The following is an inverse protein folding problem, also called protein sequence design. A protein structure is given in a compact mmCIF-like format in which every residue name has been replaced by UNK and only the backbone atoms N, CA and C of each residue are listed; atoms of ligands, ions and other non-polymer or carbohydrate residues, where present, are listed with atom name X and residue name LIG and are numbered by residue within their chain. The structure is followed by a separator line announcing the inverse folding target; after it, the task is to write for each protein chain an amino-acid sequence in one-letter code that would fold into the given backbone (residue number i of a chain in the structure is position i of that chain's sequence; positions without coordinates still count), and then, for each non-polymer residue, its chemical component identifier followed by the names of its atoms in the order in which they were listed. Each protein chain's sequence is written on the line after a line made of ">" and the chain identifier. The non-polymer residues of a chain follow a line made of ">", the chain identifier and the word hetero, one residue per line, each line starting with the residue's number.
data_IF_426474678152
#
_entry.id   IF_426474678152
#
_cell.length_a   1.000
_cell.length_b   1.000
_cell.length_c   1.000
_cell.angle_alpha   90.00
_cell.angle_beta   90.00
_cell.angle_gamma   90.00
#
_symmetry.space_group_name_H-M   'P 1'
#
loop_
_entity.id
_entity.type
_entity.pdbx_description
1 polymer ?
#
# COMPACT_ATOMS: atom_id res chain seq x y z
N UNK A 1 98.89 17.17 -5.27
CA UNK A 1 97.68 18.10 -5.13
C UNK A 1 96.87 17.56 -5.89
N UNK A 2 96.05 16.49 -5.54
CA UNK A 2 95.09 15.30 -6.15
C UNK A 2 93.75 15.54 -5.39
N UNK A 3 93.34 16.04 -6.05
CA UNK A 3 91.77 16.68 -6.05
C UNK A 3 90.93 15.30 -5.89
N UNK A 4 90.83 14.68 -5.00
CA UNK A 4 89.66 13.36 -4.52
C UNK A 4 88.18 13.96 -5.14
N UNK A 5 87.42 13.54 -6.36
CA UNK A 5 86.59 13.87 -6.72
C UNK A 5 85.55 12.84 -5.86
N UNK A 6 84.98 12.92 -5.17
CA UNK A 6 84.09 12.19 -4.53
C UNK A 6 82.64 12.30 -5.16
N UNK A 7 82.69 11.01 -5.98
CA UNK A 7 81.25 10.86 -6.78
C UNK A 7 80.39 10.33 -5.87
N UNK A 8 79.55 11.24 -5.28
CA UNK A 8 78.63 11.08 -4.38
C UNK A 8 77.46 9.68 -4.93
N UNK A 9 77.81 8.36 -4.40
CA UNK A 9 76.13 7.65 -4.85
C UNK A 9 74.96 7.69 -4.72
N UNK A 10 74.58 7.97 -5.37
CA UNK A 10 73.18 8.07 -5.27
C UNK A 10 72.37 6.90 -4.68
N UNK A 11 71.56 7.23 -3.89
CA UNK A 11 70.75 6.30 -2.89
C UNK A 11 70.20 5.26 -4.12
N UNK A 12 70.55 4.57 -4.46
CA UNK A 12 69.56 3.31 -5.61
C UNK A 12 68.07 3.00 -4.29
N UNK A 13 67.50 3.30 -3.89
CA UNK A 13 66.28 2.51 -3.85
C UNK A 13 65.87 1.63 -4.23
N UNK A 14 66.26 0.38 -3.30
CA UNK A 14 66.23 -0.80 -3.76
C UNK A 14 64.66 -1.50 -4.13
N UNK A 15 64.62 -2.45 -5.64
CA UNK A 15 63.55 -2.69 -6.32
C UNK A 15 62.31 -3.28 -5.72
N UNK A 16 62.74 -3.99 -4.11
CA UNK A 16 61.81 -4.64 -3.53
C UNK A 16 61.05 -3.66 -2.62
N UNK A 17 61.56 -2.24 -2.46
CA UNK A 17 60.45 -1.19 -1.68
C UNK A 17 59.97 -0.61 -2.52
N UNK A 18 60.03 -0.69 -3.76
CA UNK A 18 59.18 0.32 -4.44
C UNK A 18 57.96 -0.88 -4.93
N UNK A 19 58.43 -2.27 -5.18
CA UNK A 19 57.34 -3.28 -5.25
C UNK A 19 56.63 -3.08 -3.82
N UNK A 20 56.79 -3.11 -2.69
CA UNK A 20 56.48 -3.53 -1.90
C UNK A 20 55.53 -2.20 -1.60
N UNK A 21 55.45 -1.05 -1.68
CA UNK A 21 55.28 0.10 -1.86
C UNK A 21 53.95 0.41 -2.79
N UNK A 22 54.35 -0.58 -4.31
CA UNK A 22 52.97 -0.74 -5.00
C UNK A 22 52.23 -1.63 -4.53
N UNK A 23 52.52 -2.93 -4.17
CA UNK A 23 51.42 -3.86 -3.44
C UNK A 23 50.93 -3.50 -2.39
N UNK A 24 51.02 -2.24 -1.50
CA UNK A 24 50.81 -1.94 -0.37
C UNK A 24 49.26 -1.20 -1.13
N UNK A 25 49.59 -0.08 -1.73
CA UNK A 25 48.56 0.93 -2.91
C UNK A 25 47.61 -0.15 -3.52
N UNK A 26 47.71 -1.13 -4.10
CA UNK A 26 47.20 -2.41 -4.65
C UNK A 26 46.15 -3.12 -3.85
N UNK A 27 46.82 -3.57 -2.43
CA UNK A 27 45.80 -3.83 -1.38
C UNK A 27 45.26 -2.82 -0.75
N UNK A 28 45.35 -1.44 -0.39
CA UNK A 28 44.16 -0.46 0.01
C UNK A 28 43.23 0.04 -1.02
N UNK A 29 43.64 -0.20 -2.38
CA UNK A 29 42.42 0.01 -3.09
C UNK A 29 42.18 -1.34 -3.58
N UNK A 30 41.97 -2.25 -2.88
CA UNK A 30 41.31 -3.38 -3.28
C UNK A 30 40.62 -3.33 -1.82
N UNK A 31 41.11 -3.51 -0.25
CA UNK A 31 39.87 -2.80 0.94
C UNK A 31 38.94 -2.30 0.36
N UNK A 32 39.16 -0.83 -0.24
CA UNK A 32 38.46 0.02 -0.14
C UNK A 32 37.15 -0.35 -1.16
N UNK A 33 37.44 -0.94 -2.36
CA UNK A 33 36.45 -1.63 -3.28
C UNK A 33 35.54 -2.49 -2.19
N UNK A 34 36.22 -3.64 -1.57
CA UNK A 34 35.82 -4.60 -0.89
C UNK A 34 34.76 -3.86 0.23
N UNK A 35 34.76 -3.06 0.67
CA UNK A 35 33.92 -2.03 2.28
C UNK A 35 32.94 -1.33 1.05
N UNK A 36 33.18 -1.12 0.15
CA UNK A 36 32.23 -0.47 -1.13
C UNK A 36 31.20 -1.36 -1.44
N UNK A 37 31.50 -2.26 -1.96
CA UNK A 37 30.03 -3.82 -2.11
C UNK A 37 29.85 -4.29 -0.89
N UNK A 38 30.73 -4.14 0.22
CA UNK A 38 29.69 -4.49 1.13
C UNK A 38 28.83 -3.99 1.88
N UNK A 39 28.99 -2.42 1.71
CA UNK A 39 28.16 -1.34 1.90
C UNK A 39 26.91 -1.76 1.10
N UNK A 40 26.85 -1.35 0.08
CA UNK A 40 25.75 -1.52 -1.11
C UNK A 40 25.21 -2.81 -1.09
N UNK A 41 26.01 -4.03 -0.37
CA UNK A 41 25.03 -5.30 -0.39
C UNK A 41 24.16 -5.16 0.85
N UNK A 42 24.85 -4.49 1.62
CA UNK A 42 24.02 -4.37 3.25
C UNK A 42 22.58 -3.22 2.89
N UNK A 43 23.39 -2.39 2.07
CA UNK A 43 21.87 -1.54 1.80
C UNK A 43 21.02 -2.35 0.94
N UNK A 44 20.83 -3.09 -0.24
CA UNK A 44 20.11 -3.50 -0.81
C UNK A 44 18.96 -4.62 -0.47
N UNK A 45 20.27 -5.40 0.85
CA UNK A 45 19.74 -6.41 1.59
C UNK A 45 18.21 -5.46 2.46
N UNK A 46 18.70 -4.66 3.04
CA UNK A 46 17.55 -4.25 3.70
C UNK A 46 16.78 -3.25 3.18
N UNK A 47 16.77 -2.89 1.85
CA UNK A 47 15.55 -2.84 1.01
C UNK A 47 14.60 -3.73 0.72
N UNK A 48 15.59 -4.84 0.38
CA UNK A 48 14.87 -6.32 -0.04
C UNK A 48 14.13 -6.69 1.15
N UNK A 49 14.42 -6.79 2.07
CA UNK A 49 13.86 -6.97 3.91
C UNK A 49 12.77 -6.25 4.09
N UNK A 50 12.62 -4.79 3.72
CA UNK A 50 11.16 -4.25 4.02
C UNK A 50 10.59 -4.50 2.88
N UNK A 51 10.67 -4.45 1.49
CA UNK A 51 9.63 -4.82 0.39
C UNK A 51 9.35 -5.76 0.82
N UNK A 52 9.58 -7.32 0.88
CA UNK A 52 9.08 -8.26 1.33
C UNK A 52 8.33 -7.86 2.99
N UNK A 53 8.68 -7.69 3.66
CA UNK A 53 8.05 -7.48 4.87
C UNK A 53 6.56 -6.64 4.77
N UNK A 54 6.63 -5.63 4.04
CA UNK A 54 5.42 -4.51 3.09
C UNK A 54 4.78 -5.62 2.33
N UNK A 55 4.66 -6.26 1.67
CA UNK A 55 3.91 -7.48 0.65
C UNK A 55 3.72 -8.30 1.88
N UNK A 56 4.25 -8.86 2.46
CA UNK A 56 3.74 -9.88 3.43
C UNK A 56 2.60 -8.86 4.64
N UNK A 57 2.87 -8.10 4.96
CA UNK A 57 1.85 -7.04 5.72
C UNK A 57 0.71 -6.81 4.81
N UNK A 58 0.38 -6.54 3.34
CA UNK A 58 -0.69 -6.84 2.66
C UNK A 58 -1.05 -7.91 2.31
N UNK A 59 -0.33 -8.81 2.29
CA UNK A 59 -1.37 -10.10 2.09
C UNK A 59 -2.16 -10.39 3.36
N UNK A 60 -1.62 -10.45 4.62
CA UNK A 60 -1.98 -10.79 5.41
C UNK A 60 -3.73 -9.79 5.94
N UNK A 61 -3.34 -8.48 5.25
CA UNK A 61 -4.51 -7.08 5.34
C UNK A 61 -5.82 -7.98 4.77
N UNK A 62 -5.21 -8.66 2.92
CA UNK A 62 -6.16 -9.33 2.05
C UNK A 62 -6.69 -10.59 2.83
N UNK A 63 -5.92 -11.29 3.49
CA UNK A 63 -6.52 -12.44 3.84
C UNK A 63 -7.47 -12.29 5.18
N UNK A 64 -7.22 -11.25 6.22
CA UNK A 64 -8.16 -11.20 6.99
C UNK A 64 -9.74 -10.54 6.02
N UNK A 65 -9.44 -9.18 5.93
CA UNK A 65 -10.23 -8.98 5.08
C UNK A 65 -11.60 -9.79 4.68
N UNK A 66 -10.97 -10.80 3.83
CA UNK A 66 -11.62 -11.77 3.23
C UNK A 66 -12.17 -13.31 4.05
N UNK A 67 -11.33 -12.82 5.15
CA UNK A 67 -11.77 -13.86 6.61
C UNK A 67 -13.09 -13.66 6.84
N UNK A 68 -13.35 -12.02 7.29
CA UNK A 68 -14.16 -11.39 7.45
C UNK A 68 -15.48 -11.18 6.59
N UNK A 69 -14.85 -10.97 5.65
CA UNK A 69 -16.23 -11.02 4.67
C UNK A 69 -16.70 -12.20 4.01
N UNK A 70 -16.03 -13.72 4.78
CA UNK A 70 -16.49 -14.77 3.66
C UNK A 70 -18.16 -15.34 3.72
N UNK A 71 -18.69 -14.99 5.18
CA UNK A 71 -20.44 -14.93 4.99
C UNK A 71 -21.06 -14.26 3.52
N UNK A 72 -20.72 -12.67 3.37
CA UNK A 72 -20.98 -12.13 2.32
C UNK A 72 -20.45 -12.45 0.57
N UNK A 73 -19.61 -12.61 0.91
CA UNK A 73 -18.62 -13.16 -0.37
C UNK A 73 -19.49 -14.47 -0.93
N UNK A 74 -19.62 -15.17 0.02
CA UNK A 74 -19.79 -16.72 -0.44
C UNK A 74 -21.14 -16.54 -0.82
N UNK A 75 -22.09 -15.79 -0.47
CA UNK A 75 -23.38 -15.47 -0.63
C UNK A 75 -23.59 -14.64 -2.32
N UNK A 76 -22.65 -14.25 -2.83
CA UNK A 76 -22.60 -13.63 -4.29
C UNK A 76 -22.86 -12.47 -4.31
N UNK A 77 -23.56 -11.42 -3.13
CA UNK A 77 -23.82 -9.88 -2.76
C UNK A 77 -22.94 -9.29 -2.88
N UNK A 78 -21.53 -9.50 -2.43
CA UNK A 78 -20.52 -8.66 -2.13
C UNK A 78 -19.21 -9.32 -3.32
N UNK A 79 -18.58 -8.12 -3.88
CA UNK A 79 -16.91 -8.93 -4.34
C UNK A 79 -16.38 -7.79 -3.67
N UNK A 80 -15.27 -8.71 -3.61
CA UNK A 80 -13.71 -7.74 -2.80
C UNK A 80 -13.06 -7.94 -3.99
N UNK A 81 -12.33 -6.85 -4.19
CA UNK A 81 -10.97 -7.07 -5.15
C UNK A 81 -9.84 -5.71 -4.89
N UNK A 82 -8.71 -5.85 -4.74
CA UNK A 82 -8.05 -5.01 -4.42
C UNK A 82 -8.19 -4.05 -3.09
N UNK A 83 -9.16 -5.09 -2.05
CA UNK A 83 -9.43 -4.11 -0.68
C UNK A 83 -10.81 -2.94 -0.71
N UNK A 84 -11.24 -3.19 -2.08
CA UNK A 84 -12.48 -2.64 -2.65
C UNK A 84 -13.83 -3.52 -2.65
N UNK A 85 -14.29 -3.10 -1.60
CA UNK A 85 -15.62 -4.23 -1.52
C UNK A 85 -16.71 -3.43 -2.16
N UNK A 86 -17.22 -4.14 -3.19
CA UNK A 86 -17.75 -3.88 -4.27
C UNK A 86 -19.50 -4.44 -4.15
N UNK A 87 -20.41 -3.92 -3.96
CA UNK A 87 -22.08 -4.18 -4.13
C UNK A 87 -22.82 -3.45 -5.10
N UNK A 88 -23.38 -4.18 -5.61
CA UNK A 88 -24.35 -4.05 -7.01
C UNK A 88 -25.56 -2.89 -5.94
N UNK A 89 -25.79 -1.69 -7.06
CA UNK A 89 -26.54 -1.11 -6.62
C UNK A 89 -27.94 -1.47 -6.92
N UNK A 90 -28.55 -2.18 -7.46
CA UNK A 90 -29.96 -2.91 -7.73
C UNK A 90 -30.02 -3.91 -6.50
N UNK A 91 -29.01 -4.22 -5.74
CA UNK A 91 -29.29 -5.38 -4.51
C UNK A 91 -29.46 -4.01 -3.26
N UNK A 92 -28.81 -3.14 -3.17
CA UNK A 92 -28.93 -1.95 -2.14
C UNK A 92 -30.27 -1.25 -2.39
N UNK A 93 -30.87 -0.64 -3.73
CA UNK A 93 -31.38 0.27 -4.08
C UNK A 93 -32.47 0.04 -5.16
N UNK A 94 -33.44 0.57 -4.66
CA UNK A 94 -34.56 0.20 -6.07
C UNK A 94 -34.04 1.49 -7.37
N UNK A 95 -34.71 1.19 -8.50
CA UNK A 95 -34.39 1.87 -9.49
C UNK A 95 -34.36 3.43 -9.43
N UNK A 96 -33.66 4.28 -9.66
CA UNK A 96 -33.60 5.70 -9.19
C UNK A 96 -34.01 6.27 -7.77
N UNK A 97 -33.72 5.44 -7.05
CA UNK A 97 -33.78 5.71 -6.05
C UNK A 97 -32.28 5.78 -4.94
N UNK A 98 -32.36 6.67 -3.89
CA UNK A 98 -31.49 6.53 -2.68
C UNK A 98 -32.10 5.80 -1.22
N UNK A 99 -33.03 5.39 -1.41
CA UNK A 99 -33.43 4.27 -0.21
C UNK A 99 -33.15 3.01 -0.36
N UNK A 100 -32.67 2.40 0.62
CA UNK A 100 -32.13 1.34 0.97
C UNK A 100 -33.54 0.38 0.73
N UNK A 101 -33.20 -0.16 -0.05
CA UNK A 101 -34.44 -2.34 0.11
C UNK A 101 -34.17 -2.75 1.42
N UNK A 102 -35.12 -3.63 1.84
CA UNK A 102 -35.14 -4.16 3.03
C UNK A 102 -34.18 -5.51 2.98
N UNK A 103 -33.56 -6.09 2.19
CA UNK A 103 -32.29 -6.48 1.49
C UNK A 103 -31.17 -6.10 1.37
N UNK A 104 -30.91 -4.78 0.79
CA UNK A 104 -29.56 -4.09 1.18
C UNK A 104 -29.34 -3.39 2.55
N UNK A 105 -30.61 -3.04 3.75
CA UNK A 105 -30.43 -2.66 4.50
C UNK A 105 -29.61 -3.91 5.96
N UNK A 106 -30.58 -5.39 5.22
CA UNK A 106 -30.02 -6.56 5.83
C UNK A 106 -28.39 -7.11 5.20
N UNK A 107 -28.16 -6.91 4.49
CA UNK A 107 -26.99 -7.06 3.82
C UNK A 107 -26.03 -6.22 4.36
N UNK A 108 -25.86 -4.54 4.31
CA UNK A 108 -24.79 -3.71 5.35
C UNK A 108 -25.16 -4.21 6.48
N UNK A 109 -25.86 -4.50 7.47
CA UNK A 109 -26.12 -5.05 8.83
C UNK A 109 -25.25 -6.35 8.75
N UNK A 110 -25.07 -7.01 7.60
CA UNK A 110 -24.20 -8.41 7.95
C UNK A 110 -22.67 -8.19 7.93
N UNK A 111 -22.65 -6.66 7.04
CA UNK A 111 -21.20 -6.42 7.22
C UNK A 111 -20.53 -5.52 8.11
N UNK A 112 -21.22 -5.00 8.83
CA UNK A 112 -21.29 -3.59 9.97
C UNK A 112 -19.89 -4.15 11.02
N UNK A 113 -20.99 -5.73 11.63
CA UNK A 113 -20.22 -5.94 12.56
C UNK A 113 -19.04 -6.84 12.10
N UNK A 114 -18.25 -7.26 11.12
CA UNK A 114 -17.23 -7.62 10.15
C UNK A 114 -16.30 -6.60 10.38
N UNK A 115 -16.72 -5.40 9.78
CA UNK A 115 -16.19 -4.56 9.15
C UNK A 115 -15.45 -3.58 10.38
N UNK A 116 -16.60 -3.75 11.71
CA UNK A 116 -15.94 -3.04 12.99
C UNK A 116 -15.21 -3.29 13.25
N UNK A 117 -15.01 -4.95 13.44
CA UNK A 117 -14.07 -5.34 14.16
C UNK A 117 -12.82 -5.07 12.82
N UNK A 118 -12.65 -5.41 12.02
CA UNK A 118 -11.77 -5.26 11.31
C UNK A 118 -10.81 -3.57 11.41
N UNK A 119 -11.69 -2.64 10.95
CA UNK A 119 -11.30 -1.30 11.24
C UNK A 119 -10.92 -0.51 12.91
N UNK A 120 -11.58 -1.46 14.19
CA UNK A 120 -10.67 -1.33 14.92
C UNK A 120 -9.58 -2.00 15.56
N UNK A 121 -9.19 -2.99 14.90
CA UNK A 121 -8.26 -3.72 15.25
C UNK A 121 -6.83 -2.89 14.62
N UNK A 122 -7.30 -1.87 13.70
CA UNK A 122 -6.31 -1.34 12.53
C UNK A 122 -6.78 0.10 12.65
N UNK A 123 -5.59 1.15 12.28
CA UNK A 123 -5.48 2.69 12.00
C UNK A 123 -6.38 2.74 10.38
N UNK A 124 -7.29 2.03 10.18
CA UNK A 124 -7.94 2.07 9.01
C UNK A 124 -9.38 2.65 8.78
N UNK A 125 -9.48 3.89 7.69
CA UNK A 125 -10.76 4.35 7.40
C UNK A 125 -11.31 3.63 6.47
N UNK A 126 -12.66 3.36 6.36
CA UNK A 126 -14.18 3.21 5.28
C UNK A 126 -14.28 4.49 4.68
N UNK A 127 -14.05 4.31 3.21
CA UNK A 127 -14.23 5.25 2.44
C UNK A 127 -15.67 5.03 1.68
N UNK A 128 -16.78 5.26 1.44
CA UNK A 128 -18.02 4.82 0.64
C UNK A 128 -18.26 5.63 -0.61
N UNK A 129 -18.06 5.25 -1.61
CA UNK A 129 -17.97 5.75 -3.00
C UNK A 129 -19.41 5.47 -3.54
N UNK A 130 -20.43 6.15 -4.46
CA UNK A 130 -21.24 5.88 -5.02
C UNK A 130 -20.73 5.49 -6.39
N UNK A 131 -20.97 4.73 -7.19
CA UNK A 131 -20.77 4.95 -9.26
C UNK A 131 -22.32 5.04 -9.76
N UNK A 132 -22.62 5.52 -10.88
CA UNK A 132 -23.60 5.44 -11.74
C UNK A 132 -23.55 4.72 -12.89
N UNK A 133 -24.43 4.23 -13.85
CA UNK A 133 -23.97 3.83 -14.80
C UNK A 133 -24.36 4.98 -15.74
N UNK A 134 -23.73 4.74 -16.98
CA UNK A 134 -24.23 5.73 -18.42
C UNK A 134 -25.98 5.83 -18.24
N UNK A 135 -26.66 5.59 -17.76
CA UNK A 135 -28.67 5.62 -18.06
C UNK A 135 -28.26 6.94 -17.22
N UNK A 136 -28.76 7.62 -17.40
CA UNK A 136 -29.46 9.22 -17.12
C UNK A 136 -30.46 8.99 -16.39
N UNK A 137 -30.54 9.51 -14.96
CA UNK A 137 -31.59 9.84 -14.43
C UNK A 137 -33.01 10.59 -14.97
N UNK A 138 -33.97 10.05 -15.53
CA UNK A 138 -35.26 10.24 -16.08
C UNK A 138 -35.48 11.78 -15.83
N UNK A 139 -35.56 12.36 -17.06
CA UNK A 139 -36.04 13.69 -16.95
C UNK A 139 -36.95 13.87 -16.22
N UNK A 140 -37.25 14.73 -15.25
CA UNK A 140 -38.23 14.89 -14.48
C UNK A 140 -38.29 14.38 -13.28
N UNK A 141 -37.29 13.24 -12.83
CA UNK A 141 -37.09 13.44 -11.61
C UNK A 141 -36.95 14.59 -10.44
N UNK A 142 -37.93 15.14 -9.98
CA UNK A 142 -37.80 16.51 -9.23
C UNK A 142 -36.92 15.83 -7.54
N UNK A 143 -36.08 15.04 -7.43
CA UNK A 143 -35.20 14.86 -6.54
C UNK A 143 -34.23 14.90 -6.75
N UNK A 144 -33.44 14.34 -7.85
CA UNK A 144 -31.87 14.65 -7.61
C UNK A 144 -31.78 15.16 -9.51
N UNK A 145 -30.80 16.56 -9.55
CA UNK A 145 -30.57 17.31 -10.53
C UNK A 145 -30.03 16.20 -11.56
N UNK A 146 -28.99 14.75 -11.29
CA UNK A 146 -28.40 14.38 -12.06
C UNK A 146 -27.91 12.99 -11.35
N UNK A 147 -27.21 12.13 -12.08
CA UNK A 147 -26.79 10.74 -11.38
C UNK A 147 -25.96 11.03 -10.30
N UNK A 148 -24.91 12.00 -10.39
CA UNK A 148 -23.78 12.48 -9.14
C UNK A 148 -24.66 12.50 -7.92
N UNK A 149 -25.77 13.63 -8.18
CA UNK A 149 -26.19 14.02 -6.82
C UNK A 149 -26.46 12.21 -6.40
N UNK A 150 -27.43 11.51 -7.51
CA UNK A 150 -28.46 10.54 -7.34
C UNK A 150 -26.78 9.32 -6.41
N UNK A 151 -25.62 9.12 -6.73
CA UNK A 151 -24.80 8.74 -6.35
C UNK A 151 -24.21 8.79 -5.29
N UNK A 152 -24.13 10.15 -5.18
CA UNK A 152 -23.57 11.01 -3.68
C UNK A 152 -24.68 10.64 -2.51
N UNK A 153 -25.82 10.91 -2.99
CA UNK A 153 -26.80 10.56 -2.07
C UNK A 153 -26.99 9.04 -1.13
N UNK A 154 -26.59 8.12 -2.17
CA UNK A 154 -26.45 6.97 -2.08
C UNK A 154 -25.03 6.38 -0.94
N UNK A 155 -24.10 6.96 -1.43
CA UNK A 155 -22.65 6.84 -0.76
C UNK A 155 -23.54 7.49 1.08
N UNK A 156 -23.87 8.40 1.24
CA UNK A 156 -24.22 9.19 1.90
C UNK A 156 -24.99 7.85 2.49
N UNK A 157 -26.50 7.30 1.95
CA UNK A 157 -27.00 6.74 2.81
C UNK A 157 -26.57 4.98 3.16
N UNK A 158 -25.70 4.30 2.48
CA UNK A 158 -25.31 3.49 2.86
C UNK A 158 -24.23 3.81 3.97
N UNK A 159 -23.16 4.97 4.12
CA UNK A 159 -22.70 5.33 5.59
C UNK A 159 -23.52 5.25 6.76
N UNK A 160 -24.37 6.27 6.21
CA UNK A 160 -25.15 6.20 7.66
C UNK A 160 -26.00 4.80 8.05
N UNK A 161 -26.55 4.00 6.98
CA UNK A 161 -26.96 2.59 7.37
C UNK A 161 -25.88 1.62 7.97
N UNK A 162 -24.84 2.14 7.66
CA UNK A 162 -23.66 1.21 8.29
C UNK A 162 -22.91 1.87 9.83
N UNK A 163 -23.18 3.17 10.25
CA UNK A 163 -23.13 3.49 11.50
C UNK A 163 -24.41 3.31 12.69
N UNK A 164 -25.48 3.00 12.08
CA UNK A 164 -26.78 2.76 12.41
C UNK A 164 -26.21 1.33 12.77
N UNK A 165 -25.83 0.63 12.17
CA UNK A 165 -25.25 -0.79 12.19
C UNK A 165 -24.25 -1.12 13.26
N UNK A 166 -24.03 -0.24 13.53
CA UNK A 166 -22.75 -0.65 14.55
C UNK A 166 -21.13 0.27 14.36
N UNK A 167 -21.04 0.78 12.85
CA UNK A 167 -19.51 0.91 12.59
C UNK A 167 -18.99 2.55 13.61
N UNK A 168 -18.46 2.93 13.92
CA UNK A 168 -18.01 3.87 14.45
C UNK A 168 -17.49 5.49 13.43
N UNK A 169 -18.45 5.95 13.48
CA UNK A 169 -18.75 7.00 13.08
C UNK A 169 -17.17 7.86 12.61
N UNK A 170 -16.36 7.98 13.06
CA UNK A 170 -14.68 8.16 13.20
C UNK A 170 -14.02 7.28 12.06
N UNK A 171 -14.63 6.34 12.02
CA UNK A 171 -14.09 5.25 10.96
C UNK A 171 -14.53 5.67 9.47
N UNK A 172 -15.48 6.15 8.99
CA UNK A 172 -15.98 6.03 7.75
C UNK A 172 -16.92 7.87 7.46
N UNK A 173 -16.12 7.62 6.06
CA UNK A 173 -16.89 8.40 5.65
C UNK A 173 -17.06 8.56 4.02
N UNK A 174 -17.69 9.54 3.07
CA UNK A 174 -18.54 9.50 1.96
C UNK A 174 -18.58 10.73 0.91
#
# INVERSE_FOLDING_TARGET
>A
MTDDFDAGAEPTVPAWAVFGDLMSVMLGAFVLVLLGVIGVQMELSARLENEVKQRQEELKRRQTLEEALAGPLAAGRVTLKDGRIGISGNVLFALNSDQLQPEGRALLKSLAAPLSAYLGARDEILMVSGFTDDQQVREGNRRFADNLELSAQRALTVTRALIEAGLPPASIFS
#
